data_IF_022257342859
#
_entry.id   IF_022257342859
#
_cell.length_a   1.000
_cell.length_b   1.000
_cell.length_c   1.000
_cell.angle_alpha   90.00
_cell.angle_beta   90.00
_cell.angle_gamma   90.00
#
_symmetry.space_group_name_H-M   'P 1'
#
loop_
_entity.id
_entity.type
_entity.pdbx_description
1 polymer ?
#
# COMPACT_ATOMS: atom_id res chain seq x y z
N UNK A 1 -21.59 41.74 -44.05
CA UNK A 1 -19.91 41.86 -43.46
C UNK A 1 -19.82 41.03 -42.15
N UNK A 2 -20.51 42.12 -41.42
CA UNK A 2 -20.28 42.04 -39.40
C UNK A 2 -21.33 40.84 -39.27
N UNK A 3 -22.44 40.67 -40.17
CA UNK A 3 -23.20 39.26 -39.16
C UNK A 3 -22.52 37.78 -39.30
N UNK A 4 -21.82 37.66 -40.33
CA UNK A 4 -20.69 36.87 -41.06
C UNK A 4 -20.02 36.76 -39.99
N UNK A 5 -19.51 37.61 -39.60
CA UNK A 5 -18.25 37.46 -38.23
C UNK A 5 -18.26 37.25 -37.03
N UNK A 6 -19.67 37.71 -36.50
CA UNK A 6 -20.38 37.19 -35.51
C UNK A 6 -21.13 35.83 -35.19
N UNK A 7 -21.22 35.54 -36.23
CA UNK A 7 -21.67 33.49 -36.38
C UNK A 7 -20.55 33.07 -36.22
N UNK A 8 -19.00 33.36 -37.12
CA UNK A 8 -18.47 32.91 -37.09
C UNK A 8 -17.52 32.45 -35.81
N UNK A 9 -17.50 34.27 -34.86
CA UNK A 9 -16.97 33.86 -33.40
C UNK A 9 -17.97 33.12 -32.59
N UNK A 10 -18.97 32.76 -32.68
CA UNK A 10 -19.86 31.78 -32.03
C UNK A 10 -20.08 30.56 -32.06
N UNK A 11 -19.26 30.50 -33.38
CA UNK A 11 -19.51 28.83 -33.52
C UNK A 11 -17.77 28.37 -33.54
N UNK A 12 -16.59 29.17 -32.84
CA UNK A 12 -15.40 28.85 -32.77
C UNK A 12 -15.71 28.89 -30.91
N UNK A 13 -16.42 29.54 -30.35
CA UNK A 13 -16.76 29.73 -28.68
C UNK A 13 -17.52 28.32 -28.49
N UNK A 14 -18.48 27.75 -29.25
CA UNK A 14 -19.10 26.37 -28.82
C UNK A 14 -18.00 25.59 -29.57
N UNK A 15 -17.20 25.48 -29.74
CA UNK A 15 -15.97 24.39 -30.41
C UNK A 15 -15.09 24.21 -28.89
N UNK A 16 -14.88 25.55 -28.41
CA UNK A 16 -14.16 25.29 -26.87
C UNK A 16 -14.68 24.50 -25.84
N UNK A 17 -16.04 24.40 -26.05
CA UNK A 17 -16.90 24.05 -25.00
C UNK A 17 -16.85 22.38 -24.70
N UNK A 18 -16.49 22.20 -26.16
CA UNK A 18 -16.54 20.45 -26.23
C UNK A 18 -15.12 19.90 -25.40
N UNK A 19 -14.44 20.73 -25.20
CA UNK A 19 -12.75 20.33 -24.73
C UNK A 19 -12.87 19.54 -23.09
N UNK A 20 -12.81 18.97 -23.26
CA UNK A 20 -12.40 17.63 -21.84
C UNK A 20 -13.80 17.10 -20.86
N UNK A 21 -14.45 16.21 -21.42
CA UNK A 21 -15.18 15.33 -21.02
C UNK A 21 -13.78 13.94 -20.44
N UNK A 22 -12.89 14.44 -19.67
CA UNK A 22 -11.85 13.30 -19.24
C UNK A 22 -12.84 13.09 -18.31
N UNK A 23 -13.16 11.31 -18.45
CA UNK A 23 -13.89 10.64 -17.55
C UNK A 23 -12.36 10.54 -17.13
N UNK A 24 -12.08 10.66 -15.78
CA UNK A 24 -11.19 10.73 -14.93
C UNK A 24 -11.77 9.03 -14.76
N UNK A 25 -11.55 7.94 -15.33
CA UNK A 25 -11.31 6.50 -14.49
C UNK A 25 -10.10 7.11 -13.76
N UNK A 26 -10.45 7.31 -12.36
CA UNK A 26 -9.45 6.91 -11.52
C UNK A 26 -8.57 5.46 -11.49
N UNK A 27 -7.98 5.73 -12.67
CA UNK A 27 -6.81 4.33 -12.58
C UNK A 27 -6.55 4.62 -11.11
N UNK A 28 -7.23 3.25 -10.05
CA UNK A 28 -6.28 3.06 -9.24
C UNK A 28 -5.06 2.69 -9.46
N UNK A 29 -4.48 3.17 -9.01
CA UNK A 29 -3.10 3.00 -9.32
C UNK A 29 -2.32 1.78 -8.70
N UNK A 30 -2.06 0.98 -9.58
CA UNK A 30 -1.82 -0.44 -9.07
C UNK A 30 -0.62 -0.48 -8.29
N UNK A 31 -0.80 -1.16 -7.05
CA UNK A 31 0.96 -0.92 -6.57
C UNK A 31 1.88 -1.44 -7.21
N UNK A 32 1.91 -2.48 -8.03
CA UNK A 32 2.93 -3.51 -9.05
C UNK A 32 3.53 -2.51 -9.82
N UNK A 33 2.92 -1.28 -9.80
CA UNK A 33 3.71 0.16 -10.67
C UNK A 33 5.28 -0.23 -9.73
N UNK A 34 5.28 -0.04 -8.55
CA UNK A 34 6.59 -0.29 -7.74
C UNK A 34 7.45 -1.13 -7.27
N UNK A 35 7.00 -2.39 -8.22
CA UNK A 35 7.81 -3.77 -7.91
C UNK A 35 8.91 -3.98 -8.80
N UNK A 36 9.77 -4.26 -7.53
CA UNK A 36 10.92 -4.04 -7.70
C UNK A 36 11.99 -2.69 -7.20
N UNK A 37 11.07 -1.97 -6.78
CA UNK A 37 11.54 -0.74 -5.81
C UNK A 37 13.05 -1.61 -4.51
N UNK A 38 13.35 0.03 -4.41
CA UNK A 38 14.58 -0.40 -3.13
C UNK A 38 14.02 0.34 -2.20
N UNK A 39 14.88 -0.27 -0.89
CA UNK A 39 13.91 0.59 0.80
C UNK A 39 14.67 2.08 0.68
N UNK A 40 15.57 2.05 -0.49
CA UNK A 40 16.08 3.44 -0.68
C UNK A 40 15.39 4.43 -1.29
N UNK A 41 14.44 3.89 -2.05
CA UNK A 41 13.45 4.78 -2.61
C UNK A 41 12.41 4.96 -1.97
N UNK A 42 12.50 6.01 -0.93
CA UNK A 42 11.56 6.94 -0.76
C UNK A 42 10.07 7.39 -0.98
N UNK A 43 10.05 7.68 -2.50
CA UNK A 43 8.68 8.09 -3.04
C UNK A 43 8.24 6.53 -3.08
N UNK A 44 8.59 5.58 -4.06
CA UNK A 44 8.06 4.41 -4.20
C UNK A 44 7.53 3.63 -3.16
N UNK A 45 8.00 3.61 -1.67
CA UNK A 45 8.04 3.18 -0.48
C UNK A 45 6.85 3.87 0.24
N UNK A 46 6.98 5.06 0.12
CA UNK A 46 6.03 5.93 0.90
C UNK A 46 4.33 5.56 -0.25
N UNK A 47 4.99 5.66 -1.52
CA UNK A 47 3.62 5.22 -2.07
C UNK A 47 2.53 4.23 -1.32
N UNK A 48 3.61 3.03 -1.88
CA UNK A 48 3.18 1.81 -1.41
C UNK A 48 2.59 1.87 0.18
N UNK A 49 3.11 2.31 1.15
CA UNK A 49 2.65 2.52 2.47
C UNK A 49 1.25 3.03 1.99
N UNK A 50 1.27 4.21 1.90
CA UNK A 50 -0.18 4.88 1.92
C UNK A 50 -1.19 4.52 1.46
N UNK A 51 -0.78 3.86 0.07
CA UNK A 51 -2.22 3.26 -0.27
C UNK A 51 -2.71 1.89 0.27
N UNK A 52 -1.71 1.20 1.18
CA UNK A 52 -2.15 -0.21 2.29
C UNK A 52 -3.00 0.45 2.75
N UNK A 53 -4.22 -0.85 3.59
CA UNK A 53 -4.69 -0.31 4.49
C UNK A 53 -4.34 0.26 5.81
N UNK A 54 -5.25 0.93 6.88
CA UNK A 54 -4.49 1.03 8.07
C UNK A 54 -5.68 1.53 8.99
N UNK A 55 -5.29 0.69 9.95
CA UNK A 55 -6.00 0.42 11.50
C UNK A 55 -7.10 1.99 11.23
N UNK A 56 -8.37 1.33 11.94
CA UNK A 56 -9.22 2.44 12.10
C UNK A 56 -8.44 3.36 13.22
N UNK A 57 -9.04 4.73 12.89
CA UNK A 57 -8.66 5.79 13.71
C UNK A 57 -7.25 5.98 14.57
N UNK A 58 -6.34 5.44 13.14
CA UNK A 58 -5.16 5.41 13.15
C UNK A 58 -4.61 6.71 11.72
N UNK A 59 -3.74 7.14 11.44
CA UNK A 59 -3.21 7.38 10.62
C UNK A 59 -1.26 7.11 10.29
N UNK A 60 -0.59 6.98 8.85
CA UNK A 60 0.85 7.04 9.13
C UNK A 60 1.54 8.53 9.45
N UNK A 61 1.74 8.70 10.56
CA UNK A 61 2.93 9.58 10.97
C UNK A 61 4.29 9.81 10.74
N UNK A 62 5.03 8.79 10.17
CA UNK A 62 6.00 8.73 10.11
C UNK A 62 6.61 7.69 9.01
N UNK A 63 7.50 7.62 8.50
CA UNK A 63 8.48 6.71 7.39
C UNK A 63 9.93 6.62 7.45
N UNK A 64 10.58 5.56 8.32
CA UNK A 64 11.91 5.42 8.12
C UNK A 64 12.50 4.26 7.55
N UNK A 65 13.88 4.04 6.29
CA UNK A 65 14.00 3.56 6.11
C UNK A 65 15.92 3.46 6.30
N UNK A 66 15.80 1.86 6.54
CA UNK A 66 16.98 1.27 7.24
C UNK A 66 17.96 1.05 6.20
N UNK A 67 18.79 1.55 5.32
CA UNK A 67 19.69 1.53 4.62
C UNK A 67 20.99 1.58 4.89
N UNK A 68 21.38 1.46 5.65
CA UNK A 68 22.69 1.91 6.53
C UNK A 68 23.50 0.44 6.45
N UNK A 69 23.19 -0.77 6.98
CA UNK A 69 23.38 -1.87 6.97
C UNK A 69 22.39 -2.72 7.04
N UNK A 70 22.69 -4.01 6.33
CA UNK A 70 21.65 -4.96 6.23
C UNK A 70 21.93 -5.69 7.18
N UNK A 71 20.70 -6.51 7.83
CA UNK A 71 19.15 -6.38 6.94
C UNK A 71 18.34 -5.44 6.82
N UNK A 72 18.20 -4.90 5.52
CA UNK A 72 17.70 -3.66 5.37
C UNK A 72 16.21 -3.74 5.58
N UNK A 73 15.51 -2.48 5.62
CA UNK A 73 14.46 -2.25 6.73
C UNK A 73 13.46 -1.37 6.31
N UNK A 74 11.85 -1.54 6.90
CA UNK A 74 11.40 0.16 6.69
C UNK A 74 10.73 -0.55 7.63
N UNK A 75 10.11 0.88 8.78
CA UNK A 75 9.21 1.45 10.05
C UNK A 75 8.43 2.18 9.45
N UNK A 76 7.18 1.82 9.52
CA UNK A 76 5.80 2.97 9.64
C UNK A 76 5.25 2.97 10.69
N UNK A 77 5.26 4.47 11.29
CA UNK A 77 4.87 4.90 12.58
C UNK A 77 3.11 5.45 12.11
N UNK A 78 2.26 4.96 13.25
CA UNK A 78 1.24 5.33 13.21
C UNK A 78 1.09 6.20 14.43
N UNK A 79 0.26 7.31 14.22
CA UNK A 79 -0.68 7.92 15.06
C UNK A 79 -1.93 8.29 15.37
N UNK A 80 -2.99 8.67 16.46
CA UNK A 80 -4.33 8.43 16.55
C UNK A 80 -4.70 9.36 15.79
N UNK A 81 -6.06 9.39 15.00
CA UNK A 81 -7.20 10.42 14.59
C UNK A 81 -8.05 10.99 15.38
N UNK A 82 -7.86 12.15 15.53
CA UNK A 82 -9.03 12.72 16.58
C UNK A 82 -10.57 12.84 16.36
N UNK A 83 -10.87 11.98 15.01
CA UNK A 83 -12.16 11.80 14.75
C UNK A 83 -13.33 9.98 14.80
N UNK A 84 -12.26 9.21 15.66
CA UNK A 84 -12.64 8.11 15.50
C UNK A 84 -12.82 7.28 16.99
N UNK A 85 -14.09 7.07 17.91
CA UNK A 85 -14.04 5.91 18.85
C UNK A 85 -13.35 4.89 18.31
N UNK A 86 -12.67 3.86 19.08
CA UNK A 86 -11.65 2.65 18.71
C UNK A 86 -12.52 1.97 18.68
N UNK A 87 -12.41 1.21 17.04
CA UNK A 87 -12.65 -0.18 16.84
C UNK A 87 -11.98 -0.73 16.94
N UNK A 88 -12.28 -2.10 17.06
CA UNK A 88 -11.34 -3.31 17.59
C UNK A 88 -10.89 -3.58 16.59
N UNK A 89 -9.61 -3.46 16.28
CA UNK A 89 -8.61 -3.79 14.88
C UNK A 89 -7.77 -4.66 15.20
N UNK A 90 -8.35 -5.47 14.02
CA UNK A 90 -6.92 -7.07 14.15
C UNK A 90 -5.78 -6.80 13.70
N UNK A 91 -4.68 -6.18 14.30
CA UNK A 91 -3.56 -5.40 14.13
C UNK A 91 -2.42 -6.82 13.17
N UNK A 92 -3.18 -7.77 13.61
CA UNK A 92 -2.11 -8.80 13.23
C UNK A 92 -2.14 -9.29 12.03
N UNK A 93 -3.72 -9.23 11.69
CA UNK A 93 -3.79 -9.29 10.04
C UNK A 93 -3.48 -9.18 9.45
N UNK A 94 -4.05 -7.34 9.81
CA UNK A 94 -3.60 -5.98 9.60
C UNK A 94 -2.05 -5.99 8.64
N UNK A 95 -1.05 -6.29 9.64
CA UNK A 95 0.45 -6.43 9.43
C UNK A 95 0.84 -7.15 8.55
N UNK A 96 0.19 -8.38 8.94
CA UNK A 96 1.15 -9.60 7.90
C UNK A 96 0.15 -9.44 6.48
N UNK A 97 -0.74 -9.07 6.36
CA UNK A 97 -1.59 -8.04 4.42
C UNK A 97 -0.18 -7.09 4.61
N UNK A 98 0.06 -5.90 4.98
CA UNK A 98 1.04 -5.05 4.76
C UNK A 98 2.11 -5.47 4.87
N UNK A 99 2.84 -6.09 5.42
CA UNK A 99 3.92 -6.45 5.32
C UNK A 99 3.96 -7.64 3.90
N UNK A 100 3.16 -8.78 3.42
CA UNK A 100 3.09 -9.08 2.22
C UNK A 100 3.55 -8.06 1.30
N UNK A 101 2.57 -7.09 1.43
CA UNK A 101 2.67 -6.19 -0.12
C UNK A 101 4.12 -5.94 -0.02
N UNK A 102 4.44 -5.07 0.70
CA UNK A 102 5.45 -4.11 1.26
C UNK A 102 6.73 -4.81 0.62
N UNK A 103 7.08 -6.17 1.22
CA UNK A 103 8.12 -7.12 1.35
C UNK A 103 8.23 -7.88 -0.15
N UNK A 104 7.04 -7.98 -0.71
CA UNK A 104 7.02 -8.12 -2.35
C UNK A 104 7.43 -7.80 -3.05
N UNK A 105 7.43 -6.19 -2.93
CA UNK A 105 7.27 -4.80 -3.55
C UNK A 105 8.59 -4.66 -3.70
N UNK A 106 9.02 -4.54 -2.52
CA UNK A 106 10.53 -3.61 -2.22
C UNK A 106 11.44 -4.84 -2.10
N UNK A 107 12.34 -5.18 -3.32
CA UNK A 107 12.66 -6.31 -3.56
C UNK A 107 14.39 -6.46 -2.65
N UNK A 108 14.79 -5.22 -1.81
CA UNK A 108 16.07 -5.79 -0.87
C UNK A 108 15.33 -5.12 0.37
N UNK A 109 14.39 -5.37 0.67
CA UNK A 109 13.39 -5.30 2.15
C UNK A 109 13.61 -6.61 2.64
N UNK A 110 14.42 -6.68 3.68
CA UNK A 110 14.12 -7.68 4.68
C UNK A 110 13.12 -8.04 5.55
N UNK A 111 12.91 -6.71 6.17
CA UNK A 111 11.65 -6.87 7.11
C UNK A 111 11.14 -5.65 7.03
N UNK A 112 10.00 -5.33 7.54
CA UNK A 112 8.69 -3.96 7.82
C UNK A 112 8.32 -3.99 9.71
N UNK A 113 8.59 -3.23 9.78
CA UNK A 113 8.27 -2.56 11.09
C UNK A 113 6.55 -1.71 11.15
N UNK A 114 5.71 -2.35 12.12
CA UNK A 114 4.64 -1.58 12.10
C UNK A 114 4.76 -0.96 13.21
N UNK A 115 4.90 0.37 13.72
CA UNK A 115 4.12 1.27 15.10
C UNK A 115 3.01 1.70 15.15
N UNK A 116 1.96 0.90 15.34
CA UNK A 116 0.62 1.62 15.60
C UNK A 116 0.13 1.35 17.25
N UNK A 117 -0.48 2.47 17.27
CA UNK A 117 -1.15 2.70 18.79
C UNK A 117 -0.68 2.36 19.30
N UNK A 118 -1.03 1.00 19.48
CA UNK A 118 -1.38 0.18 20.81
C UNK A 118 -0.38 -0.83 20.65
N UNK A 119 -0.02 -0.99 19.76
CA UNK A 119 1.39 -2.16 19.49
C UNK A 119 1.78 -2.23 18.07
N UNK A 120 3.14 -3.08 18.64
CA UNK A 120 4.32 -3.25 17.72
C UNK A 120 4.65 -4.22 17.24
N UNK A 121 4.84 -4.55 15.49
CA UNK A 121 4.56 -5.84 14.71
C UNK A 121 6.04 -6.14 14.09
N UNK A 122 7.57 -6.59 13.83
CA UNK A 122 8.17 -6.40 13.06
C UNK A 122 7.67 -7.77 12.19
N UNK A 123 7.65 -7.81 10.99
CA UNK A 123 7.75 -9.28 9.99
C UNK A 123 9.02 -9.08 9.36
N UNK A 124 9.41 -10.17 8.97
CA UNK A 124 10.49 -10.55 7.80
C UNK A 124 10.13 -11.23 6.81
N UNK A 125 10.58 -11.16 5.82
CA UNK A 125 10.47 -11.66 4.54
C UNK A 125 11.18 -13.60 4.54
N UNK A 126 11.92 -13.74 5.40
CA UNK A 126 11.94 -15.08 6.07
C UNK A 126 11.00 -15.70 6.59
N UNK A 127 10.01 -15.02 7.23
CA UNK A 127 9.23 -15.58 7.92
C UNK A 127 7.89 -15.61 7.09
N UNK A 128 7.41 -14.84 6.47
CA UNK A 128 6.75 -14.75 5.50
C UNK A 128 6.68 -15.77 4.17
N UNK A 129 7.99 -16.10 3.71
CA UNK A 129 8.19 -16.96 3.16
C UNK A 129 7.99 -18.46 3.66
N UNK A 130 8.31 -18.54 4.87
CA UNK A 130 8.01 -19.88 5.76
C UNK A 130 6.55 -19.66 6.34
N UNK A 131 5.82 -19.17 6.22
CA UNK A 131 4.55 -19.08 6.44
C UNK A 131 3.60 -19.32 5.15
N UNK A 132 3.88 -18.60 4.43
CA UNK A 132 3.29 -18.84 3.05
C UNK A 132 3.68 -20.69 1.87
N UNK A 133 5.26 -20.65 2.43
CA UNK A 133 5.50 -21.98 1.62
C UNK A 133 6.32 -21.18 0.27
N UNK A 134 6.28 -20.55 0.23
CA UNK A 134 6.71 -19.70 -1.34
C UNK A 134 7.06 -18.31 -1.57
N UNK A 135 8.33 -17.90 -2.12
CA UNK A 135 8.46 -16.52 -2.65
C UNK A 135 7.17 -15.54 -3.04
N UNK A 136 7.37 -14.67 -1.86
CA UNK A 136 5.66 -13.83 -2.24
C UNK A 136 6.13 -12.69 -3.40
N UNK A 137 7.79 -12.63 -3.66
CA UNK A 137 8.40 -11.92 -5.22
C UNK A 137 8.05 -12.46 -6.64
N UNK A 138 7.20 -13.77 -6.78
CA UNK A 138 6.71 -14.28 -7.79
C UNK A 138 5.87 -14.00 -8.44
N UNK A 139 5.06 -13.24 -7.48
CA UNK A 139 3.63 -12.46 -7.83
C UNK A 139 4.13 -11.54 -8.85
N UNK A 140 2.98 -11.34 -9.81
CA UNK A 140 3.00 -10.32 -11.38
C UNK A 140 2.26 -9.38 -10.89
N UNK A 141 1.14 -9.46 -10.17
CA UNK A 141 -0.16 -8.38 -10.22
C UNK A 141 -0.20 -8.16 -8.71
N UNK A 142 -1.08 -7.21 -8.73
CA UNK A 142 -1.81 -6.65 -7.32
C UNK A 142 -3.19 -7.88 -6.98
N UNK A 143 -3.76 -8.03 -8.02
CA UNK A 143 -4.83 -9.12 -7.73
C UNK A 143 -4.46 -10.63 -7.22
N UNK A 144 -3.80 -11.02 -7.93
CA UNK A 144 -3.39 -12.67 -7.55
C UNK A 144 -2.34 -12.32 -6.25
N UNK A 145 -1.79 -11.38 -5.72
CA UNK A 145 -1.15 -11.48 -4.45
C UNK A 145 -2.06 -10.80 -3.41
N UNK A 146 -3.03 -9.93 -3.60
CA UNK A 146 -4.29 -9.76 -2.85
C UNK A 146 -5.29 -10.95 -2.49
N UNK A 147 -5.64 -12.20 -3.26
CA UNK A 147 -6.61 -13.42 -3.56
C UNK A 147 -5.91 -13.83 -2.93
N UNK A 148 -4.03 -14.29 -2.75
CA UNK A 148 -3.32 -15.73 -2.42
C UNK A 148 -3.43 -15.12 -0.81
N UNK A 149 -2.99 -13.30 -0.40
CA UNK A 149 -3.08 -13.04 1.08
C UNK A 149 -4.22 -13.48 1.93
N UNK A 150 -5.63 -12.84 0.82
CA UNK A 150 -7.03 -13.12 1.76
C UNK A 150 -7.03 -14.70 1.91
N UNK A 151 -6.79 -15.63 0.84
CA UNK A 151 -7.32 -16.89 1.45
C UNK A 151 -6.40 -17.63 2.78
N UNK A 152 -4.79 -17.14 2.91
CA UNK A 152 -4.28 -17.26 3.63
C UNK A 152 -4.97 -16.78 5.38
N UNK A 153 -5.05 -15.37 4.75
CA UNK A 153 -5.55 -14.48 6.18
C UNK A 153 -7.60 -15.31 6.92
N UNK A 154 -7.99 -15.96 6.09
CA UNK A 154 -8.99 -16.42 6.39
C UNK A 154 -8.64 -17.91 7.01
N UNK A 155 -7.61 -18.56 7.23
CA UNK A 155 -7.34 -19.31 8.44
C UNK A 155 -7.01 -18.65 9.94
N UNK A 156 -7.73 -17.83 10.95
CA UNK A 156 -7.39 -17.97 11.81
C UNK A 156 -6.39 -18.67 12.57
N UNK A 157 -6.50 -19.86 12.55
CA UNK A 157 -5.42 -20.49 13.78
C UNK A 157 -3.96 -20.51 13.14
N UNK A 158 -4.00 -20.22 12.01
CA UNK A 158 -2.81 -20.40 10.92
C UNK A 158 -2.05 -18.74 11.37
N UNK A 159 -3.32 -17.72 11.19
CA UNK A 159 -2.68 -16.45 11.48
C UNK A 159 -1.64 -16.17 13.33
N UNK A 160 -3.04 -17.06 14.25
CA UNK A 160 -2.48 -17.62 15.68
C UNK A 160 -0.80 -17.56 15.62
N UNK A 161 -0.77 -18.68 14.95
CA UNK A 161 0.64 -19.89 14.73
C UNK A 161 1.61 -19.11 14.70
N UNK A 162 1.61 -18.36 13.70
CA UNK A 162 2.32 -17.42 13.07
C UNK A 162 3.02 -16.15 14.16
N UNK A 163 1.96 -15.52 14.62
CA UNK A 163 2.82 -14.76 15.78
C UNK A 163 3.36 -15.48 17.20
N UNK A 164 2.65 -16.83 17.41
CA UNK A 164 2.78 -17.53 18.37
C UNK A 164 4.27 -18.14 18.56
N UNK A 165 4.38 -18.24 17.62
CA UNK A 165 5.73 -19.62 16.79
C UNK A 165 7.34 -18.27 16.90
N UNK A 166 6.73 -16.89 17.13
CA UNK A 166 7.80 -15.85 17.02
C UNK A 166 8.68 -15.13 18.14
N UNK A 167 8.44 -16.17 19.50
CA UNK A 167 9.06 -15.86 20.75
C UNK A 167 10.04 -16.67 21.07
#
# INVERSE_FOLDING_TARGET
MKMIKILFYSLLILLILNGCSSNEVKETEDLFQFKNSYVGDAGAVGNITMKLPKPNGEKISGLELETTEEPYGIIVNYSSTEENEPIEVNYNELALFNATFILSLVQNADWVKFNFVEQELKISREELQNYYGKDIREFNNEEELSKFIQENLADEKRVTQFYNERT
#
